data_IF_839942193761
#
_entry.id   IF_839942193761
#
_cell.length_a   1.000
_cell.length_b   1.000
_cell.length_c   1.000
_cell.angle_alpha   90.00
_cell.angle_beta   90.00
_cell.angle_gamma   90.00
#
_symmetry.space_group_name_H-M   'P 1'
#
loop_
_entity.id
_entity.type
_entity.pdbx_description
1 polymer ?
#
# COMPACT_ATOMS: atom_id res chain seq x y z
N UNK A 1 2.14 -13.18 -9.72
CA UNK A 1 2.27 -12.98 -8.46
C UNK A 1 3.75 -12.91 -7.96
N UNK A 2 4.65 -13.63 -8.23
CA UNK A 2 6.24 -13.88 -7.43
C UNK A 2 6.61 -12.54 -7.64
N UNK A 3 6.66 -12.09 -9.15
CA UNK A 3 7.50 -10.94 -8.48
C UNK A 3 7.08 -9.93 -7.85
N UNK A 4 5.67 -9.67 -7.71
CA UNK A 4 5.21 -8.79 -6.62
C UNK A 4 5.57 -8.77 -4.84
N UNK A 5 5.65 -10.08 -4.62
CA UNK A 5 6.25 -10.95 -3.71
C UNK A 5 7.64 -10.67 -3.58
N UNK A 6 8.18 -11.11 -4.21
CA UNK A 6 9.94 -10.46 -4.18
C UNK A 6 10.25 -9.12 -4.22
N UNK A 7 9.60 -8.69 -4.93
CA UNK A 7 9.73 -7.15 -4.28
C UNK A 7 9.05 -6.52 -3.24
N UNK A 8 8.02 -7.00 -2.42
CA UNK A 8 7.36 -6.61 -1.33
C UNK A 8 8.68 -7.25 -0.26
N UNK A 9 9.09 -8.25 -0.53
CA UNK A 9 10.06 -9.18 1.07
C UNK A 9 10.96 -8.46 0.73
N UNK A 10 11.91 -7.82 -0.64
CA UNK A 10 13.29 -7.25 -0.73
C UNK A 10 12.58 -5.55 0.03
N UNK A 11 12.03 -4.82 0.28
CA UNK A 11 11.09 -3.73 0.73
C UNK A 11 11.29 -3.88 2.18
N UNK A 12 10.28 -5.02 2.48
CA UNK A 12 10.45 -5.50 3.82
C UNK A 12 11.90 -5.63 4.82
N UNK A 13 12.75 -6.40 3.99
CA UNK A 13 13.77 -6.19 4.68
C UNK A 13 14.55 -5.00 4.74
N UNK A 14 14.79 -4.36 3.33
CA UNK A 14 15.54 -2.92 3.43
C UNK A 14 14.51 -1.84 4.59
N UNK A 15 13.44 -2.03 4.88
CA UNK A 15 12.46 -1.48 6.01
C UNK A 15 13.20 -1.47 7.06
N UNK A 16 13.21 -3.07 7.65
CA UNK A 16 13.07 -3.64 8.80
C UNK A 16 15.19 -3.34 8.98
N UNK A 17 15.61 -3.02 7.96
CA UNK A 17 16.98 -2.65 8.47
C UNK A 17 17.06 -1.58 8.71
N UNK A 18 16.47 -0.77 8.43
CA UNK A 18 16.29 0.86 8.27
C UNK A 18 16.01 1.27 10.43
N UNK A 19 14.39 0.48 10.64
CA UNK A 19 14.44 0.29 11.76
C UNK A 19 15.09 -0.50 12.98
N UNK A 20 16.09 -1.07 12.14
CA UNK A 20 16.99 -1.97 13.24
C UNK A 20 18.10 -0.76 13.41
N UNK A 21 18.44 -0.13 12.67
CA UNK A 21 19.82 1.32 12.82
C UNK A 21 19.16 2.07 13.76
N UNK A 22 18.53 2.39 13.47
CA UNK A 22 17.09 3.37 14.43
C UNK A 22 16.94 2.91 15.46
N UNK A 23 16.67 1.78 15.96
CA UNK A 23 16.38 1.13 17.67
C UNK A 23 16.88 -0.61 17.60
N UNK A 24 18.16 -0.53 17.31
CA UNK A 24 18.96 -1.51 17.83
C UNK A 24 18.64 -2.40 18.66
N UNK A 25 18.25 -2.20 19.46
CA UNK A 25 17.88 -3.10 21.11
C UNK A 25 16.27 -2.59 21.65
N UNK A 26 15.60 -2.34 20.67
CA UNK A 26 14.02 -2.49 20.72
C UNK A 26 12.67 -2.84 20.13
N UNK A 27 12.31 -3.76 20.35
CA UNK A 27 10.99 -4.64 19.65
C UNK A 27 10.85 -3.96 18.36
N UNK A 28 10.65 -4.83 17.30
CA UNK A 28 10.35 -3.63 16.14
C UNK A 28 9.10 -5.38 15.66
N UNK A 29 7.96 -4.26 15.26
CA UNK A 29 6.86 -5.12 15.02
C UNK A 29 5.86 -3.95 14.14
N UNK A 30 5.70 -4.76 12.82
CA UNK A 30 4.96 -3.34 11.60
C UNK A 30 4.81 -5.17 10.53
N UNK A 31 3.69 -4.22 9.23
CA UNK A 31 3.25 -5.12 8.06
C UNK A 31 4.07 -4.31 7.07
N UNK A 32 4.68 -4.82 6.33
CA UNK A 32 5.53 -4.56 5.58
C UNK A 32 4.64 -4.27 4.42
N UNK A 33 3.28 -5.37 3.91
CA UNK A 33 2.48 -5.47 2.92
C UNK A 33 1.95 -4.27 3.06
N UNK A 34 1.37 -3.79 4.33
CA UNK A 34 0.07 -2.46 4.93
C UNK A 34 0.61 -1.53 4.34
N UNK A 35 2.20 -1.31 4.64
CA UNK A 35 2.79 -0.12 3.86
C UNK A 35 2.77 -0.29 1.92
N UNK A 36 3.58 -1.12 1.42
CA UNK A 36 3.42 -1.28 0.37
C UNK A 36 2.21 -0.93 -0.49
N UNK A 37 1.13 -1.51 0.53
CA UNK A 37 -0.10 -1.45 -0.54
C UNK A 37 -0.49 0.14 -0.26
N UNK A 38 -0.35 0.88 0.65
CA UNK A 38 -0.85 2.05 1.17
C UNK A 38 0.51 3.01 -0.26
N UNK A 39 1.27 2.77 -0.36
CA UNK A 39 2.42 3.34 -1.23
C UNK A 39 1.94 3.14 -2.69
N UNK A 40 1.81 2.11 -3.21
CA UNK A 40 1.59 1.39 -4.70
C UNK A 40 0.12 2.67 -4.69
N UNK A 41 -0.96 2.55 -3.69
CA UNK A 41 -1.85 3.81 -4.12
C UNK A 41 -1.05 4.80 -4.11
N UNK A 42 -0.34 5.73 -3.24
CA UNK A 42 0.02 6.66 -3.74
C UNK A 42 1.12 6.74 -4.95
N UNK A 43 1.45 6.01 -5.77
CA UNK A 43 1.91 5.98 -6.49
C UNK A 43 1.28 5.72 -8.06
N UNK A 44 -0.22 5.70 -8.23
CA UNK A 44 -0.91 6.08 -8.59
C UNK A 44 -1.21 7.51 -9.35
N UNK A 45 -0.80 8.38 -8.44
CA UNK A 45 -1.19 9.75 -8.06
C UNK A 45 0.15 9.98 -8.45
N UNK A 46 1.77 9.76 -8.21
CA UNK A 46 3.08 10.28 -8.43
C UNK A 46 3.45 10.39 -10.44
N UNK A 47 4.00 11.46 -10.48
CA UNK A 47 4.53 11.79 -11.81
C UNK A 47 5.99 11.79 -11.84
N UNK A 48 6.91 11.84 -12.57
CA UNK A 48 8.26 12.14 -12.96
C UNK A 48 9.15 11.82 -11.79
N UNK A 49 10.39 12.40 -11.38
CA UNK A 49 11.07 11.58 -10.21
C UNK A 49 10.40 11.08 -9.24
N UNK A 50 9.23 11.79 -8.83
CA UNK A 50 8.85 11.35 -7.43
C UNK A 50 8.11 9.67 -7.91
N UNK A 51 7.90 9.36 -8.89
CA UNK A 51 7.07 8.13 -9.49
C UNK A 51 8.23 7.18 -9.58
N UNK A 52 9.59 7.72 -9.94
CA UNK A 52 10.62 6.78 -10.27
C UNK A 52 11.06 6.60 -8.69
N UNK A 53 11.06 7.52 -7.97
CA UNK A 53 11.95 7.47 -6.38
C UNK A 53 11.04 6.77 -5.91
N UNK A 54 9.45 6.29 -5.63
CA UNK A 54 8.59 5.33 -5.43
C UNK A 54 8.86 4.13 -6.04
N UNK A 55 9.06 3.57 -7.13
CA UNK A 55 9.21 2.08 -7.76
C UNK A 55 10.59 2.04 -7.54
N UNK A 56 12.00 2.53 -7.47
CA UNK A 56 13.17 1.82 -7.24
C UNK A 56 12.89 1.82 -5.81
N UNK A 57 12.62 2.47 -4.58
CA UNK A 57 12.17 1.91 -3.36
C UNK A 57 11.50 0.55 -2.83
N UNK A 58 10.45 0.77 -3.81
CA UNK A 58 9.35 -0.57 -3.63
C UNK A 58 9.97 -1.19 -4.30
N UNK A 59 10.75 -1.61 -5.00
CA UNK A 59 11.04 -2.85 -5.80
C UNK A 59 10.42 -3.10 -7.00
N UNK A 60 9.70 -1.78 -7.22
CA UNK A 60 8.12 -2.24 -8.49
C UNK A 60 9.02 -1.93 -9.93
N UNK A 61 10.09 -2.04 -10.09
CA UNK A 61 10.59 -2.00 -11.41
C UNK A 61 10.47 -2.87 -13.08
N UNK A 62 10.17 -4.18 -12.00
CA UNK A 62 10.29 -5.01 -12.59
C UNK A 62 8.81 -5.87 -12.80
N UNK A 63 7.64 -5.40 -12.07
CA UNK A 63 6.58 -5.56 -11.71
C UNK A 63 5.60 -5.10 -12.92
N UNK A 64 4.99 -5.87 -13.57
CA UNK A 64 3.67 -5.54 -14.16
C UNK A 64 2.62 -5.13 -13.75
N UNK A 65 1.55 -4.57 -14.05
CA UNK A 65 0.27 -4.15 -13.18
C UNK A 65 0.22 -4.30 -12.35
N UNK A 66 1.37 -3.59 -11.26
CA UNK A 66 1.35 -3.25 -9.47
C UNK A 66 0.11 -3.44 -9.25
N UNK A 67 -0.50 -2.47 -9.46
CA UNK A 67 -2.28 -2.28 -8.96
C UNK A 67 -3.04 -3.52 -8.90
N UNK A 68 -3.20 -3.89 -10.35
CA UNK A 68 -3.86 -4.79 -10.24
C UNK A 68 -3.74 -6.36 -9.55
N UNK A 69 -2.11 -6.72 -9.56
CA UNK A 69 -1.38 -7.23 -8.55
C UNK A 69 -1.66 -7.55 -7.07
N UNK A 70 -1.80 -6.28 -6.49
CA UNK A 70 -1.89 -5.66 -5.40
C UNK A 70 -4.20 -5.46 -5.47
N UNK A 71 -4.62 -5.54 -6.24
CA UNK A 71 -6.30 -4.80 -5.75
C UNK A 71 -6.52 -7.03 -5.83
N UNK A 72 -5.90 -7.76 -6.22
CA UNK A 72 -6.21 -9.12 -6.04
C UNK A 72 -5.63 -9.44 -5.10
N UNK A 73 -4.92 -9.26 -4.59
CA UNK A 73 -4.08 -9.65 -3.29
C UNK A 73 -4.48 -9.61 -1.92
N UNK A 74 -5.30 -7.40 -2.19
CA UNK A 74 -6.17 -7.72 -1.26
C UNK A 74 -7.33 -8.14 -1.33
N UNK A 75 -8.02 -8.36 -2.15
CA UNK A 75 -9.22 -9.41 -2.39
C UNK A 75 -9.05 -10.82 -1.94
N UNK A 76 -7.72 -11.33 -1.76
CA UNK A 76 -7.58 -12.71 -1.43
C UNK A 76 -7.73 -12.92 0.27
N UNK A 77 -6.56 -11.82 0.80
CA UNK A 77 -6.70 -11.70 2.10
C UNK A 77 -7.50 -11.07 2.74
N UNK A 78 -8.37 -10.41 2.26
CA UNK A 78 -10.14 -10.15 2.77
C UNK A 78 -11.34 -10.82 2.54
N UNK A 79 -10.54 -12.29 2.22
CA UNK A 79 -11.50 -13.15 1.75
C UNK A 79 -12.83 -13.95 2.61
N UNK A 80 -13.71 -13.47 2.49
CA UNK A 80 -14.51 -14.32 3.54
C UNK A 80 -14.72 -15.51 3.94
N UNK A 81 -15.00 -15.93 5.18
CA UNK A 81 -14.97 -16.93 5.62
C UNK A 81 -13.67 -17.89 5.88
N UNK A 82 -12.43 -17.18 5.78
CA UNK A 82 -11.15 -17.60 6.27
C UNK A 82 -11.19 -18.28 7.99
N UNK A 83 -10.34 -18.66 8.41
CA UNK A 83 -10.26 -19.71 9.69
C UNK A 83 -9.37 -18.32 10.88
N UNK A 84 -9.29 -17.36 9.91
CA UNK A 84 -8.17 -16.39 10.38
C UNK A 84 -8.99 -14.74 11.17
N UNK A 85 -8.89 -14.20 11.59
CA UNK A 85 -9.11 -12.39 11.37
C UNK A 85 -7.97 -11.94 11.07
N UNK A 86 -8.41 -11.35 9.92
CA UNK A 86 -7.13 -10.77 9.26
C UNK A 86 -8.07 -9.32 8.37
N UNK A 87 -7.90 -8.07 8.87
CA UNK A 87 -8.49 -6.59 8.27
C UNK A 87 -7.13 -6.12 7.68
N UNK A 88 -7.45 -5.93 5.89
CA UNK A 88 -6.19 -4.92 5.20
C UNK A 88 -7.29 -3.84 5.09
N UNK A 89 -6.91 -2.71 4.90
CA UNK A 89 -7.59 -1.73 4.57
C UNK A 89 -6.69 -0.36 4.83
N UNK A 90 -6.85 0.20 3.37
CA UNK A 90 -6.27 1.61 3.05
C UNK A 90 -6.47 2.94 2.89
N UNK A 91 -6.48 3.80 3.20
CA UNK A 91 -7.40 5.40 2.78
C UNK A 91 -6.56 5.95 2.79
N UNK A 92 -6.40 7.01 1.98
CA UNK A 92 -5.68 8.05 1.66
C UNK A 92 -6.76 9.54 2.62
N UNK A 93 -5.74 10.53 2.69
CA UNK A 93 -7.02 11.47 3.20
C UNK A 93 -6.42 12.96 2.64
N UNK A 94 -7.52 13.59 1.39
CA UNK A 94 -7.09 14.38 1.24
C UNK A 94 -7.08 16.45 1.81
N UNK A 95 -6.64 17.19 1.76
CA UNK A 95 -7.05 18.41 2.84
C UNK A 95 -8.90 19.23 1.96
N UNK A 96 -9.54 19.19 2.05
CA UNK A 96 -10.72 19.80 1.82
C UNK A 96 -10.91 20.98 0.64
N UNK A 97 -9.92 21.89 0.64
CA UNK A 97 -9.71 23.02 0.06
C UNK A 97 -9.00 22.44 -1.27
N UNK A 98 -8.60 20.58 -1.74
CA UNK A 98 -7.42 19.96 -3.17
C UNK A 98 -8.74 20.01 -3.72
N UNK A 99 -8.66 20.27 -4.91
CA UNK A 99 -8.94 19.83 -6.19
C UNK A 99 -8.38 18.40 -6.36
N UNK A 100 -9.07 17.44 -6.56
CA UNK A 100 -8.69 16.30 -6.77
C UNK A 100 -9.08 15.46 -8.21
N UNK A 101 -8.52 15.29 -9.44
CA UNK A 101 -8.22 14.86 -10.67
C UNK A 101 -9.70 14.18 -10.58
N UNK A 102 -10.28 13.77 -11.32
CA UNK A 102 -11.38 12.45 -11.85
C UNK A 102 -10.45 11.49 -11.79
N UNK A 103 -11.00 10.39 -11.05
CA UNK A 103 -10.06 8.79 -11.30
C UNK A 103 -10.63 8.23 -12.77
N UNK A 104 -9.86 8.08 -13.48
CA UNK A 104 -10.15 7.49 -15.12
C UNK A 104 -10.06 5.88 -15.26
N UNK A 105 -10.35 5.70 -13.89
CA UNK A 105 -9.98 3.68 -14.12
C UNK A 105 -10.99 2.81 -13.01
N UNK A 106 -12.12 2.33 -12.98
CA UNK A 106 -13.11 1.87 -12.75
C UNK A 106 -12.13 0.66 -11.54
N UNK A 107 -11.05 0.05 -12.23
CA UNK A 107 -10.25 -0.85 -11.12
C UNK A 107 -9.10 -0.13 -10.57
N UNK A 108 -9.77 1.02 -9.59
CA UNK A 108 -8.53 1.39 -9.01
C UNK A 108 -9.14 0.60 -7.65
N UNK A 109 -7.94 0.38 -6.84
CA UNK A 109 -8.14 -0.12 -5.53
C UNK A 109 -8.74 0.93 -4.34
N UNK A 110 -9.16 2.27 -4.96
CA UNK A 110 -9.66 2.95 -4.18
C UNK A 110 -11.07 2.78 -4.84
N UNK A 111 -11.41 1.66 -3.93
CA UNK A 111 -13.41 1.50 -3.19
C UNK A 111 -13.61 3.11 -2.82
N UNK A 112 -14.16 3.99 -3.62
CA UNK A 112 -14.63 5.44 -2.67
C UNK A 112 -16.08 4.64 -1.87
N UNK A 113 -15.76 3.81 -0.84
CA UNK A 113 -16.89 3.50 0.24
C UNK A 113 -17.09 4.73 1.67
N UNK A 114 -17.50 5.83 1.15
CA UNK A 114 -18.22 6.34 1.54
C UNK A 114 -18.90 5.96 3.15
N UNK A 115 -18.00 5.06 4.34
CA UNK A 115 -18.36 4.87 5.61
C UNK A 115 -18.49 6.50 6.56
N UNK A 116 -19.65 6.53 6.84
CA UNK A 116 -19.65 7.55 7.60
C UNK A 116 -19.37 7.20 8.58
N UNK A 117 -18.10 7.67 9.63
CA UNK A 117 -17.48 7.17 10.68
C UNK A 117 -18.19 8.22 11.87
N UNK A 118 -18.20 7.94 12.79
CA UNK A 118 -19.04 8.97 14.09
C UNK A 118 -17.93 9.28 14.37
N UNK A 119 -17.66 11.14 14.37
CA UNK A 119 -16.67 11.60 14.86
C UNK A 119 -16.40 11.61 16.35
N UNK A 120 -15.18 10.69 16.81
CA UNK A 120 -15.37 10.88 18.47
C UNK A 120 -15.20 12.11 18.96
N UNK A 121 -16.08 12.49 19.47
CA UNK A 121 -16.36 13.84 20.60
C UNK A 121 -15.05 13.40 21.84
#
# INVERSE_FOLDING_TARGET
>A
MEKLCNANTHFALDLFQKFNEASPAGNIFFSPFSISTALALVSLGAKGNTATQMSKTLHFNDVKDIHSAFQTLSADINKSGASYLLKLANRLYGEKTYSFLPVSSPNSLFDKKHRNFPTCK
#
